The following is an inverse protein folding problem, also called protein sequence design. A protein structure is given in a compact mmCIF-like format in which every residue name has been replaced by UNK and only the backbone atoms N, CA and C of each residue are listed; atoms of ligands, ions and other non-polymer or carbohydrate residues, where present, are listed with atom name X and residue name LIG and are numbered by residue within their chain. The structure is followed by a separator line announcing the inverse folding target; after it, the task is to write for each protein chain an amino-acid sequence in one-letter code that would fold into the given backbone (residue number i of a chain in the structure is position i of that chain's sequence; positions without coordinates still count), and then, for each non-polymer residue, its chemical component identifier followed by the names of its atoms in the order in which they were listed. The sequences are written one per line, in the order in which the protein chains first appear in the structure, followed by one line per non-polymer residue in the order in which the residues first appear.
data_IF_989236845536
#
_entry.id   IF_989236845536
#
_cell.length_a   1.000
_cell.length_b   1.000
_cell.length_c   1.000
_cell.angle_alpha   90.00
_cell.angle_beta   90.00
_cell.angle_gamma   90.00
#
_symmetry.space_group_name_H-M   'P 1'
#
loop_
_entity.id
_entity.type
_entity.pdbx_description
1 polymer ?
#
# COMPACT_ATOMS: atom_id res chain seq x y z
N UNK A 1 -57.44 -28.67 -24.57
CA UNK A 1 -56.53 -29.70 -24.35
C UNK A 1 -54.79 -28.62 -24.47
N UNK A 2 -55.27 -27.72 -25.74
CA UNK A 2 -54.02 -27.77 -26.26
C UNK A 2 -53.08 -27.07 -25.06
N UNK A 3 -54.01 -25.82 -24.77
CA UNK A 3 -52.87 -24.53 -23.97
C UNK A 3 -52.40 -25.14 -22.88
N UNK A 4 -52.77 -26.07 -22.11
CA UNK A 4 -51.94 -27.08 -20.83
C UNK A 4 -50.54 -27.81 -21.31
N UNK A 5 -50.72 -28.03 -22.67
CA UNK A 5 -49.31 -28.76 -23.23
C UNK A 5 -48.45 -27.59 -23.84
N UNK A 6 -48.71 -26.66 -24.32
CA UNK A 6 -47.83 -25.24 -24.64
C UNK A 6 -47.00 -24.42 -23.29
N UNK A 7 -47.79 -24.93 -22.57
CA UNK A 7 -47.72 -23.77 -21.47
C UNK A 7 -46.28 -25.01 -20.63
N UNK A 8 -46.86 -26.47 -20.70
CA UNK A 8 -45.97 -27.30 -19.80
C UNK A 8 -44.43 -27.41 -20.83
N UNK A 9 -44.57 -27.37 -21.76
CA UNK A 9 -43.25 -27.63 -22.97
C UNK A 9 -42.71 -25.91 -22.94
N UNK A 10 -43.19 -24.51 -22.76
CA UNK A 10 -42.70 -23.67 -22.68
C UNK A 10 -41.51 -23.66 -21.45
N UNK A 11 -42.58 -24.20 -20.45
CA UNK A 11 -41.99 -23.89 -19.14
C UNK A 11 -40.41 -25.24 -19.02
N UNK A 12 -40.91 -26.23 -19.55
CA UNK A 12 -39.41 -27.00 -19.95
C UNK A 12 -37.92 -26.53 -20.57
N UNK A 13 -38.99 -26.05 -21.46
CA UNK A 13 -37.74 -25.46 -22.84
C UNK A 13 -37.36 -24.38 -21.75
N UNK A 14 -37.57 -23.54 -21.17
CA UNK A 14 -37.10 -22.56 -20.09
C UNK A 14 -36.30 -22.74 -19.13
N UNK A 15 -36.39 -23.88 -18.63
CA UNK A 15 -35.68 -24.60 -17.20
C UNK A 15 -34.62 -25.35 -17.92
N UNK A 16 -34.59 -25.50 -19.37
CA UNK A 16 -33.50 -26.37 -19.78
C UNK A 16 -32.36 -25.63 -20.10
N UNK A 17 -32.97 -23.80 -20.82
CA UNK A 17 -31.84 -22.92 -21.49
C UNK A 17 -31.07 -22.14 -20.48
N UNK A 18 -32.02 -22.59 -18.74
CA UNK A 18 -31.66 -21.26 -17.64
C UNK A 18 -30.75 -22.54 -17.52
N UNK A 19 -30.47 -23.72 -17.31
CA UNK A 19 -29.61 -24.68 -16.99
C UNK A 19 -28.58 -24.65 -17.72
N UNK A 20 -28.52 -24.66 -18.93
CA UNK A 20 -27.49 -24.84 -19.77
C UNK A 20 -26.27 -23.44 -19.79
N UNK A 21 -27.67 -21.91 -19.65
CA UNK A 21 -26.69 -20.77 -19.39
C UNK A 21 -25.74 -20.91 -17.88
N UNK A 22 -26.41 -21.39 -17.17
CA UNK A 22 -25.95 -21.61 -15.78
C UNK A 22 -24.46 -22.52 -15.73
N UNK A 23 -24.15 -23.58 -16.59
CA UNK A 23 -23.43 -24.28 -16.92
C UNK A 23 -22.35 -23.84 -17.32
N UNK A 24 -22.53 -23.23 -19.08
CA UNK A 24 -21.56 -22.50 -19.46
C UNK A 24 -21.21 -21.50 -18.81
N UNK A 25 -21.56 -20.40 -18.04
CA UNK A 25 -21.41 -19.45 -17.24
C UNK A 25 -19.97 -20.32 -15.99
N UNK A 26 -20.25 -21.16 -14.99
CA UNK A 26 -19.91 -21.88 -14.24
C UNK A 26 -18.67 -22.20 -15.03
N UNK A 27 -18.36 -22.77 -16.37
CA UNK A 27 -17.23 -23.57 -17.41
C UNK A 27 -16.27 -22.30 -17.66
N UNK A 28 -17.18 -21.27 -17.81
CA UNK A 28 -16.45 -19.87 -18.08
C UNK A 28 -15.54 -19.20 -16.67
N UNK A 29 -16.34 -19.37 -15.63
CA UNK A 29 -15.20 -18.87 -14.71
C UNK A 29 -14.84 -19.23 -14.21
N UNK A 30 -14.47 -21.00 -14.45
CA UNK A 30 -13.69 -22.19 -14.05
C UNK A 30 -12.35 -21.81 -14.80
N UNK A 31 -12.49 -21.39 -16.03
CA UNK A 31 -11.43 -21.19 -17.27
C UNK A 31 -10.73 -20.25 -17.32
N UNK A 32 -11.39 -18.91 -16.65
CA UNK A 32 -10.65 -17.88 -16.37
C UNK A 32 -9.95 -18.08 -14.77
N UNK A 33 -10.48 -18.78 -14.12
CA UNK A 33 -9.79 -18.80 -12.52
C UNK A 33 -8.27 -19.88 -13.17
N UNK A 34 -8.58 -20.91 -13.83
CA UNK A 34 -7.36 -21.41 -14.04
C UNK A 34 -5.96 -20.64 -14.81
N UNK A 35 -6.56 -20.18 -15.59
CA UNK A 35 -5.99 -18.96 -16.75
C UNK A 35 -5.32 -17.82 -15.44
N UNK A 36 -6.00 -17.56 -14.84
CA UNK A 36 -5.36 -16.54 -13.73
C UNK A 36 -4.24 -17.28 -12.69
N UNK A 37 -4.30 -19.03 -12.72
CA UNK A 37 -3.74 -19.66 -11.84
C UNK A 37 -2.28 -19.65 -12.42
N UNK A 38 -2.59 -20.00 -13.60
CA UNK A 38 -1.79 -20.50 -14.60
C UNK A 38 -0.67 -19.11 -14.85
N UNK A 39 -1.34 -18.34 -15.02
CA UNK A 39 -0.60 -17.08 -15.37
C UNK A 39 0.23 -16.52 -14.14
N UNK A 40 -0.26 -16.63 -13.05
CA UNK A 40 0.51 -16.47 -11.28
C UNK A 40 1.35 -17.17 -11.57
N UNK A 41 1.38 -18.88 -11.68
CA UNK A 41 2.59 -19.44 -11.69
C UNK A 41 3.44 -19.60 -12.30
N UNK A 42 3.28 -19.01 -13.85
CA UNK A 42 3.96 -18.79 -14.45
C UNK A 42 4.76 -17.28 -14.60
N UNK A 43 4.31 -16.47 -13.90
CA UNK A 43 5.12 -14.87 -13.29
C UNK A 43 6.07 -15.46 -12.16
N UNK A 44 5.68 -16.13 -11.34
CA UNK A 44 6.31 -16.67 -10.09
C UNK A 44 7.50 -16.72 -10.81
N UNK A 45 7.51 -17.82 -11.70
CA UNK A 45 8.61 -18.35 -12.21
C UNK A 45 9.86 -18.07 -12.79
N UNK A 46 8.78 -16.81 -13.64
CA UNK A 46 9.48 -15.78 -14.78
C UNK A 46 10.27 -14.70 -13.87
N UNK A 47 9.50 -14.24 -12.97
CA UNK A 47 10.17 -13.40 -11.94
C UNK A 47 11.25 -13.60 -11.05
N UNK A 48 11.52 -15.11 -10.42
CA UNK A 48 13.18 -15.40 -9.93
C UNK A 48 14.10 -15.60 -11.13
N UNK A 49 13.74 -15.90 -12.52
CA UNK A 49 14.57 -15.40 -13.34
C UNK A 49 15.06 -14.33 -14.08
N UNK A 50 13.98 -13.61 -14.05
CA UNK A 50 14.09 -12.10 -14.35
C UNK A 50 13.99 -10.76 -13.81
N UNK A 51 14.60 -10.05 -12.60
CA UNK A 51 14.39 -9.07 -11.67
C UNK A 51 13.13 -8.15 -12.28
N UNK A 52 13.48 -7.91 -13.41
CA UNK A 52 12.66 -6.86 -14.57
C UNK A 52 11.13 -7.46 -14.42
N UNK A 53 10.80 -8.53 -14.45
CA UNK A 53 9.16 -9.13 -14.48
C UNK A 53 9.03 -8.82 -13.85
N UNK A 54 9.45 -8.52 -12.23
CA UNK A 54 8.94 -8.67 -11.01
C UNK A 54 7.67 -7.04 -11.23
N UNK A 55 6.40 -7.07 -10.71
CA UNK A 55 5.26 -5.80 -10.94
C UNK A 55 6.03 -4.86 -10.24
N UNK A 56 6.66 -5.32 -8.85
CA UNK A 56 6.65 -4.28 -7.65
C UNK A 56 7.86 -3.59 -8.38
N UNK A 57 9.11 -4.45 -8.75
CA UNK A 57 10.38 -3.58 -9.77
C UNK A 57 10.10 -2.70 -10.85
N UNK A 58 9.17 -3.30 -11.51
CA UNK A 58 8.21 -2.13 -12.58
C UNK A 58 7.79 -0.88 -12.00
N UNK A 59 6.88 -0.72 -11.04
CA UNK A 59 6.60 0.54 -10.25
C UNK A 59 7.37 1.08 -9.93
N UNK A 60 8.52 0.70 -9.26
CA UNK A 60 9.90 1.33 -8.55
C UNK A 60 10.46 1.98 -9.50
N UNK A 61 11.01 1.49 -11.04
CA UNK A 61 11.98 2.12 -11.97
C UNK A 61 10.64 2.96 -12.78
N UNK A 62 9.32 2.84 -12.75
CA UNK A 62 8.11 3.83 -13.12
C UNK A 62 8.41 4.56 -12.51
N UNK A 63 7.96 4.89 -11.12
CA UNK A 63 8.38 6.08 -9.89
C UNK A 63 9.64 6.88 -10.24
N UNK A 64 10.50 6.22 -10.09
CA UNK A 64 11.90 7.01 -10.71
C UNK A 64 11.77 7.87 -11.43
N UNK A 65 11.93 6.96 -13.06
CA UNK A 65 11.36 7.52 -14.26
C UNK A 65 10.37 8.79 -14.30
N UNK A 66 9.24 8.43 -12.86
CA UNK A 66 8.15 10.11 -13.69
C UNK A 66 8.77 11.10 -12.54
N UNK A 67 10.01 10.57 -11.34
CA UNK A 67 10.67 11.78 -10.50
C UNK A 67 11.49 12.56 -11.15
N UNK A 68 11.95 11.95 -12.28
CA UNK A 68 13.27 12.81 -12.91
C UNK A 68 13.18 13.86 -13.32
N UNK A 69 11.67 14.48 -14.32
CA UNK A 69 11.44 15.55 -14.46
C UNK A 69 11.48 16.75 -13.47
N UNK A 70 11.36 16.20 -12.21
CA UNK A 70 10.76 17.62 -11.14
C UNK A 70 11.34 16.80 -10.06
N UNK A 71 13.36 16.76 -9.88
CA UNK A 71 13.92 16.70 -9.00
C UNK A 71 13.13 16.94 -7.47
N UNK A 72 13.93 17.86 -7.61
CA UNK A 72 13.65 18.95 -6.31
C UNK A 72 12.36 18.99 -5.69
N UNK A 73 11.39 19.52 -6.24
CA UNK A 73 9.79 19.50 -5.53
C UNK A 73 8.70 18.23 -5.92
N UNK A 74 9.14 17.37 -6.97
CA UNK A 74 8.19 16.91 -7.15
C UNK A 74 7.23 17.30 -8.32
N UNK A 75 6.58 16.59 -8.50
CA UNK A 75 5.28 16.51 -9.41
C UNK A 75 3.94 17.20 -9.08
N UNK A 76 3.60 16.85 -7.50
CA UNK A 76 2.40 17.35 -6.80
C UNK A 76 2.05 16.28 -6.60
N UNK A 77 1.07 16.37 -4.92
CA UNK A 77 0.67 15.04 -4.66
C UNK A 77 -0.41 14.24 -5.14
N UNK A 78 -0.36 13.18 -4.97
CA UNK A 78 -0.88 12.12 -6.24
C UNK A 78 -0.34 12.13 -7.59
N UNK A 79 0.27 12.71 -8.17
CA UNK A 79 0.86 13.00 -9.43
C UNK A 79 1.41 11.84 -9.86
N UNK A 80 1.42 10.22 -9.32
CA UNK A 80 2.35 9.68 -9.98
C UNK A 80 1.15 8.57 -11.01
N UNK A 81 -0.37 8.44 -10.42
CA UNK A 81 -1.04 7.87 -11.23
C UNK A 81 -1.65 8.90 -12.36
N UNK A 82 -0.95 10.00 -12.76
CA UNK A 82 -1.44 10.48 -13.82
C UNK A 82 -0.26 10.61 -14.81
N UNK A 83 1.27 10.35 -13.97
CA UNK A 83 2.10 10.68 -14.94
C UNK A 83 3.09 9.10 -15.49
N UNK A 84 2.57 8.36 -14.38
CA UNK A 84 3.19 6.97 -14.78
C UNK A 84 2.72 6.62 -16.08
N UNK A 85 1.44 6.80 -16.63
CA UNK A 85 1.07 6.69 -18.21
C UNK A 85 1.67 7.15 -19.48
N UNK A 86 2.29 8.36 -19.10
CA UNK A 86 2.95 9.05 -19.78
C UNK A 86 4.36 8.05 -20.07
N UNK A 87 4.45 7.89 -18.87
CA UNK A 87 6.30 6.94 -19.10
C UNK A 87 6.32 5.91 -19.69
N UNK A 88 4.71 5.26 -19.19
CA UNK A 88 4.83 4.05 -19.62
C UNK A 88 4.60 3.92 -21.44
N UNK A 89 4.22 5.05 -21.81
CA UNK A 89 3.69 5.11 -23.34
C UNK A 89 5.22 5.61 -24.17
N UNK A 90 5.95 6.87 -23.55
CA UNK A 90 7.12 6.86 -24.20
C UNK A 90 7.83 5.57 -24.33
N UNK A 91 8.09 5.13 -23.20
CA UNK A 91 9.60 4.11 -23.08
C UNK A 91 9.01 2.39 -23.23
N UNK A 92 7.79 2.53 -23.70
CA UNK A 92 7.02 1.12 -23.68
C UNK A 92 7.49 -0.02 -22.60
N UNK A 93 7.56 0.26 -21.73
CA UNK A 93 7.92 -0.53 -20.71
C UNK A 93 7.33 0.19 -19.00
N UNK A 94 6.89 -0.67 -18.15
CA UNK A 94 6.79 -0.48 -16.76
C UNK A 94 5.51 -0.65 -16.51
N UNK A 95 5.20 -0.16 -15.17
CA UNK A 95 3.84 -0.53 -15.13
C UNK A 95 3.33 0.41 -13.74
N UNK A 96 1.80 0.94 -14.16
CA UNK A 96 0.83 1.79 -13.70
C UNK A 96 0.12 1.51 -12.68
N UNK A 97 0.35 2.29 -11.82
CA UNK A 97 -0.99 2.08 -10.42
C UNK A 97 -1.32 3.27 -9.99
N UNK A 98 -2.46 3.42 -9.04
CA UNK A 98 -2.88 4.33 -8.18
C UNK A 98 -1.60 5.05 -7.00
N UNK A 99 -0.73 4.48 -7.52
CA UNK A 99 0.55 5.21 -6.12
C UNK A 99 1.64 3.84 -6.41
N UNK A 100 2.81 4.15 -5.98
CA UNK A 100 3.98 3.60 -6.53
C UNK A 100 4.35 1.94 -5.29
N UNK A 101 3.26 2.26 -4.18
CA UNK A 101 2.92 0.79 -3.33
C UNK A 101 4.61 0.87 -2.26
N UNK A 102 4.82 2.17 -1.83
CA UNK A 102 6.03 2.22 -1.37
C UNK A 102 6.04 3.71 -0.89
N UNK A 103 5.74 4.40 0.78
CA UNK A 103 5.55 5.25 1.18
C UNK A 103 6.92 6.07 0.56
N UNK A 104 8.07 6.27 0.53
CA UNK A 104 9.24 6.91 0.24
C UNK A 104 9.53 6.86 -1.20
N UNK A 105 9.03 6.01 -2.19
CA UNK A 105 8.59 6.53 -3.56
C UNK A 105 7.73 7.21 -3.81
N UNK A 106 6.72 7.34 -3.44
CA UNK A 106 5.26 8.32 -3.53
C UNK A 106 5.60 9.43 -3.22
N UNK A 107 6.37 10.01 -1.71
CA UNK A 107 7.04 11.08 -1.18
C UNK A 107 8.01 11.49 -2.27
N UNK A 108 8.76 10.82 -2.90
CA UNK A 108 9.84 11.21 -4.03
C UNK A 108 9.52 11.39 -5.10
N UNK A 109 8.06 11.08 -5.65
CA UNK A 109 7.47 11.47 -6.80
C UNK A 109 6.87 12.05 -6.85
N UNK A 110 5.80 12.82 -5.25
CA UNK A 110 5.04 13.52 -4.89
C UNK A 110 5.94 15.17 -4.98
N UNK A 111 6.71 14.92 -3.90
CA UNK A 111 7.52 16.04 -3.23
C UNK A 111 8.86 16.19 -2.98
N UNK A 112 9.59 14.93 -4.44
CA UNK A 112 10.98 15.27 -4.48
C UNK A 112 11.77 15.04 -3.64
N UNK A 113 13.27 15.35 -3.50
CA UNK A 113 14.36 15.26 -2.28
C UNK A 113 13.67 15.99 -1.38
N UNK A 114 13.21 17.37 -1.62
CA UNK A 114 12.28 17.97 -0.35
C UNK A 114 11.53 17.62 0.83
N UNK A 115 10.92 16.66 -0.19
CA UNK A 115 9.68 15.43 0.89
C UNK A 115 10.56 14.60 1.58
N UNK A 116 11.53 13.87 0.54
CA UNK A 116 12.69 13.10 1.60
C UNK A 116 13.33 13.59 2.41
N UNK A 117 13.86 14.58 2.11
CA UNK A 117 14.76 15.42 3.32
C UNK A 117 13.95 15.80 4.38
N UNK A 118 12.73 16.01 4.56
CA UNK A 118 11.85 16.08 5.63
C UNK A 118 11.64 14.94 6.36
N UNK A 119 11.14 13.98 5.49
CA UNK A 119 11.00 12.52 6.46
C UNK A 119 12.58 12.10 6.78
N UNK A 120 13.69 12.36 6.58
CA UNK A 120 14.65 12.40 6.84
C UNK A 120 14.70 13.18 8.10
N UNK A 121 14.75 14.34 8.24
CA UNK A 121 14.67 15.16 9.71
C UNK A 121 13.72 14.56 10.70
N UNK A 122 12.61 14.15 10.37
CA UNK A 122 11.28 13.64 11.49
C UNK A 122 11.81 12.35 11.79
N UNK A 123 12.72 11.55 11.00
CA UNK A 123 13.22 10.08 11.32
C UNK A 123 14.33 10.17 12.18
N UNK A 124 15.22 11.50 12.12
CA UNK A 124 16.73 11.11 13.17
C UNK A 124 15.57 12.16 14.46
N UNK A 125 15.19 12.96 14.42
CA UNK A 125 14.35 13.15 15.62
C UNK A 125 13.92 12.36 16.25
N UNK A 126 12.98 11.21 15.62
CA UNK A 126 12.40 10.34 16.51
C UNK A 126 13.53 9.48 16.94
N UNK A 127 14.55 9.22 16.68
CA UNK A 127 15.56 8.45 16.76
C UNK A 127 16.27 9.15 18.05
N UNK A 128 16.56 10.20 17.82
CA UNK A 128 17.10 10.99 18.81
C UNK A 128 16.13 11.07 20.05
N UNK A 129 15.09 11.16 19.87
CA UNK A 129 14.00 10.97 21.13
C UNK A 129 13.62 9.17 21.61
N UNK A 130 14.00 8.58 20.63
CA UNK A 130 14.17 6.96 21.74
C UNK A 130 15.63 6.69 22.23
N UNK A 131 16.48 7.63 22.22
CA UNK A 131 18.05 7.52 22.56
C UNK A 131 17.85 8.41 23.59
N UNK A 132 17.19 9.22 23.77
CA UNK A 132 17.42 9.77 25.35
C UNK A 132 16.40 9.38 26.14
N UNK A 133 15.47 8.80 25.79
CA UNK A 133 14.50 8.28 27.01
C UNK A 133 14.68 6.89 26.95
N UNK A 134 15.39 6.22 26.06
CA UNK A 134 15.76 5.02 26.48
C UNK A 134 15.85 4.11 27.88
N UNK A 135 16.81 4.48 28.74
CA UNK A 135 16.29 4.21 30.26
C UNK A 135 14.75 4.28 30.44
N UNK A 136 14.05 5.36 30.53
CA UNK A 136 13.02 5.81 31.01
C UNK A 136 11.76 4.40 30.36
N UNK A 137 12.30 4.22 29.11
CA UNK A 137 11.62 3.13 28.37
C UNK A 137 11.64 1.84 28.77
N UNK A 138 13.06 1.42 29.46
CA UNK A 138 13.40 -0.20 29.91
C UNK A 138 12.72 0.15 31.17
N UNK A 139 11.85 0.65 31.52
CA UNK A 139 11.33 0.40 33.05
C UNK A 139 10.18 -0.44 32.75
N UNK A 140 9.88 -1.60 33.50
CA UNK A 140 8.98 -1.84 33.12
C UNK A 140 7.82 -1.71 33.93
N UNK A 141 6.99 -0.93 33.35
CA UNK A 141 5.63 -0.21 34.07
C UNK A 141 4.78 -0.35 32.84
N UNK A 142 3.34 -0.16 32.78
CA UNK A 142 2.17 -0.75 31.95
C UNK A 142 2.69 0.51 30.62
N UNK A 143 2.62 1.73 31.80
CA UNK A 143 2.36 3.09 30.30
C UNK A 143 3.75 2.78 29.27
N UNK A 144 5.17 2.70 30.11
CA UNK A 144 6.08 2.51 28.96
C UNK A 144 5.57 0.83 27.98
N UNK A 145 5.18 0.32 28.37
CA UNK A 145 4.80 -1.08 27.74
C UNK A 145 3.87 -0.40 26.17
N UNK A 146 2.93 -0.11 26.84
CA UNK A 146 2.12 1.14 25.38
C UNK A 146 2.68 1.71 24.84
N UNK A 147 3.73 2.58 24.99
CA UNK A 147 4.37 3.56 24.46
C UNK A 147 5.00 2.78 23.54
N UNK A 148 6.26 1.85 24.00
CA UNK A 148 7.03 0.30 23.22
C UNK A 148 6.35 0.51 21.86
N UNK A 149 4.67 -0.57 22.42
CA UNK A 149 3.82 -0.65 21.31
C UNK A 149 3.72 0.09 20.29
N UNK A 150 3.02 1.38 20.15
CA UNK A 150 3.36 2.18 19.56
C UNK A 150 4.22 2.85 18.66
N UNK A 151 5.53 2.79 19.41
CA UNK A 151 6.75 2.87 18.99
C UNK A 151 6.90 1.77 17.58
N UNK A 152 6.78 0.54 18.22
CA UNK A 152 6.65 -0.54 17.20
C UNK A 152 5.94 -0.65 16.30
N UNK A 153 4.38 -0.29 16.60
CA UNK A 153 3.34 -0.10 15.11
C UNK A 153 4.09 0.77 14.72
N UNK A 154 4.49 1.76 14.82
CA UNK A 154 4.63 3.24 13.89
C UNK A 154 5.90 3.14 13.18
N UNK A 155 7.09 1.84 13.38
CA UNK A 155 8.08 1.92 13.24
C UNK A 155 7.79 0.67 12.01
N UNK A 156 6.76 -0.44 11.88
CA UNK A 156 6.81 -1.27 11.12
C UNK A 156 5.80 -0.67 9.92
N UNK A 157 5.33 0.44 10.39
CA UNK A 157 4.18 1.08 9.46
C UNK A 157 4.87 1.64 8.24
N UNK A 158 6.23 2.05 8.85
CA UNK A 158 7.02 3.44 8.20
C UNK A 158 8.15 2.65 7.78
N UNK A 159 8.08 1.18 7.67
CA UNK A 159 9.21 0.27 7.26
C UNK A 159 9.46 0.44 6.19
N UNK A 160 11.07 0.86 5.79
CA UNK A 160 11.18 1.37 4.27
C UNK A 160 10.87 0.01 3.23
N UNK A 161 10.81 -1.24 3.55
CA UNK A 161 10.92 -2.01 2.74
C UNK A 161 9.45 -2.76 2.64
N UNK A 162 8.63 -1.86 3.70
CA UNK A 162 7.11 -2.27 3.56
C UNK A 162 6.87 -2.50 1.96
N UNK A 163 5.93 -2.89 1.63
CA UNK A 163 4.84 -2.56 0.17
C UNK A 163 3.40 -2.17 1.25
N UNK A 164 3.03 -0.96 0.58
CA UNK A 164 2.21 -0.37 1.54
C UNK A 164 1.35 0.68 0.29
N UNK A 165 0.11 1.11 1.08
CA UNK A 165 -0.88 1.85 0.35
C UNK A 165 -0.35 3.09 -0.11
N UNK A 166 -0.71 3.85 -0.16
CA UNK A 166 -0.43 5.18 -0.41
C UNK A 166 -0.76 5.94 1.05
N UNK A 167 0.74 6.60 1.46
CA UNK A 167 0.66 7.83 2.40
C UNK A 167 -0.67 9.18 2.48
N UNK A 168 -0.86 9.40 1.87
CA UNK A 168 -1.51 10.31 1.19
C UNK A 168 -3.08 9.84 1.51
N UNK A 169 -3.45 8.47 1.90
CA UNK A 169 -5.21 8.18 2.09
C UNK A 169 -5.58 8.25 3.36
N UNK A 170 -6.70 8.87 3.85
CA UNK A 170 -7.02 9.13 5.20
C UNK A 170 -6.57 7.79 6.11
N UNK A 171 -6.70 7.18 5.83
CA UNK A 171 -6.51 5.57 6.76
C UNK A 171 -5.14 5.53 6.67
N UNK A 172 -3.90 5.41 6.00
CA UNK A 172 -2.45 5.23 6.47
C UNK A 172 -2.39 6.99 7.34
N UNK A 173 -2.78 7.96 6.70
CA UNK A 173 -2.31 9.04 6.93
C UNK A 173 -2.81 9.63 8.83
N UNK A 174 -3.89 9.19 8.65
CA UNK A 174 -5.00 9.28 9.89
C UNK A 174 -3.84 8.30 11.25
N UNK A 175 -3.43 6.86 10.60
CA UNK A 175 -2.85 6.24 11.76
C UNK A 175 -1.31 6.68 11.82
N UNK A 176 -0.38 7.03 11.06
CA UNK A 176 0.91 7.72 11.20
C UNK A 176 0.80 8.86 12.01
N UNK A 177 -0.35 10.00 12.22
CA UNK A 177 -0.31 10.77 13.08
C UNK A 177 -1.29 10.76 14.35
N UNK A 178 -1.89 9.25 14.89
CA UNK A 178 -2.33 9.36 15.66
C UNK A 178 -1.19 8.09 16.61
N UNK A 179 -0.48 7.69 15.89
CA UNK A 179 0.71 6.83 16.71
C UNK A 179 1.79 7.83 17.33
N UNK A 180 1.93 9.06 15.84
CA UNK A 180 3.15 9.85 16.81
C UNK A 180 2.17 10.55 17.51
N UNK A 181 1.43 11.49 17.41
CA UNK A 181 0.45 11.80 18.53
C UNK A 181 0.46 11.44 20.29
N UNK A 182 -0.08 10.29 19.66
CA UNK A 182 0.73 9.35 21.32
C UNK A 182 1.85 8.89 21.73
N UNK A 183 2.86 9.04 21.14
CA UNK A 183 4.66 9.31 21.69
C UNK A 183 4.64 10.81 22.09
N UNK A 184 4.44 11.58 20.84
CA UNK A 184 4.66 12.81 21.88
C UNK A 184 3.78 13.69 22.64
N UNK A 185 2.65 13.11 22.83
CA UNK A 185 1.80 13.35 24.25
C UNK A 185 2.63 12.68 25.84
N UNK A 186 3.25 11.54 25.33
CA UNK A 186 3.95 10.41 26.28
C UNK A 186 5.34 11.32 27.03
N UNK A 187 6.04 12.26 25.88
CA UNK A 187 7.25 12.79 26.00
C UNK A 187 6.46 13.78 27.02
N UNK A 188 5.89 14.20 26.75
CA UNK A 188 5.69 15.36 27.14
C UNK A 188 4.69 15.25 28.83
N UNK A 189 4.23 14.07 29.20
CA UNK A 189 3.93 13.99 30.52
C UNK A 189 5.42 13.12 31.15
N UNK A 190 6.24 12.71 30.64
CA UNK A 190 7.60 12.43 31.39
C UNK A 190 8.41 13.79 31.65
N UNK A 191 8.15 14.77 30.78
CA UNK A 191 9.22 16.23 31.29
C UNK A 191 8.25 16.61 32.84
N UNK A 192 6.93 16.65 32.48
CA UNK A 192 6.07 17.56 33.19
C UNK A 192 6.57 16.68 34.71
N UNK A 193 6.74 15.29 34.59
CA UNK A 193 6.96 14.46 35.94
C UNK A 193 8.17 14.11 36.26
N UNK A 194 9.44 14.81 35.74
CA UNK A 194 10.51 15.07 36.49
C UNK A 194 11.00 16.78 36.47
N UNK A 195 9.60 17.25 36.18
CA UNK A 195 10.29 18.91 36.25
C UNK A 195 9.36 18.93 37.98
N UNK A 196 8.24 18.29 38.38
CA UNK A 196 7.66 18.07 39.53
C UNK A 196 8.00 17.37 40.64
N UNK A 197 9.50 16.84 40.47
CA UNK A 197 10.31 16.63 41.58
C UNK A 197 11.43 17.50 41.71
N UNK A 198 11.62 18.40 41.30
CA UNK A 198 12.06 19.62 41.67
C UNK A 198 11.73 20.51 42.93
#
# INVERSE_FOLDING_TARGET
MSHLYDSFFSGVKNSVVGVSIKLKNNLLSKTQQTKEAEKEDNWKDYSSQNPESNPYMKLTLTAIETWKPNKIFGNGIKSFRVNCQKIITEQKRGLCSNHPHNYYLEILVDLGVVGILLVVLLAITFIVFLFKNYKTLRKNNLQNLFLLAAIISLFLEVFPFKTSGSVFTTNNATYIILMSSIILSYQKLLKEKNFGKL
#
